data_IF_617999701708
#
_entry.id   IF_617999701708
#
_cell.length_a   1.000
_cell.length_b   1.000
_cell.length_c   1.000
_cell.angle_alpha   90.00
_cell.angle_beta   90.00
_cell.angle_gamma   90.00
#
_symmetry.space_group_name_H-M   'P 1'
#
loop_
_entity.id
_entity.type
_entity.pdbx_description
1 polymer ?
#
# COMPACT_ATOMS: atom_id res chain seq x y z
N UNK A 1 -5.69 -33.56 10.95
CA UNK A 1 -5.63 -34.39 11.97
C UNK A 1 -5.37 -35.91 11.66
N UNK A 2 -4.52 -36.77 12.19
CA UNK A 2 -3.93 -38.24 11.73
C UNK A 2 -5.31 -39.17 11.68
N UNK A 3 -6.53 -38.95 12.06
CA UNK A 3 -7.72 -39.75 12.22
C UNK A 3 -8.92 -39.41 11.51
N UNK A 4 -8.97 -38.27 11.06
CA UNK A 4 -10.07 -37.41 10.21
C UNK A 4 -9.41 -37.42 8.66
N UNK A 5 -7.94 -36.68 8.67
CA UNK A 5 -7.97 -36.37 7.52
C UNK A 5 -8.15 -35.14 7.00
N UNK A 6 -8.77 -34.85 8.08
CA UNK A 6 -9.08 -32.81 7.92
C UNK A 6 -8.07 -32.00 8.19
N UNK A 7 -7.76 -31.06 7.28
CA UNK A 7 -6.61 -30.16 7.17
C UNK A 7 -7.12 -29.05 8.49
N UNK A 8 -6.29 -29.07 9.34
CA UNK A 8 -6.81 -28.17 10.65
C UNK A 8 -6.31 -27.00 10.03
N UNK A 9 -6.81 -26.49 9.79
CA UNK A 9 -6.17 -24.49 9.77
C UNK A 9 -5.47 -24.04 10.85
N UNK A 10 -4.67 -23.95 11.46
CA UNK A 10 -4.22 -22.98 12.42
C UNK A 10 -4.66 -21.89 12.38
N UNK A 11 -4.68 -20.79 13.47
CA UNK A 11 -5.40 -19.04 13.32
C UNK A 11 -3.98 -18.68 13.04
N UNK A 12 -3.40 -19.03 13.24
CA UNK A 12 -2.22 -18.20 12.06
C UNK A 12 -2.52 -18.24 10.57
N UNK A 13 -2.39 -19.49 10.13
CA UNK A 13 -2.62 -19.22 8.99
C UNK A 13 -4.07 -19.13 8.35
N UNK A 14 -4.94 -18.68 8.86
CA UNK A 14 -6.23 -18.24 8.65
C UNK A 14 -6.21 -16.66 8.38
N UNK A 15 -5.20 -16.00 9.45
CA UNK A 15 -5.00 -14.37 9.86
C UNK A 15 -4.17 -14.05 8.19
N UNK A 16 -3.09 -14.82 7.96
CA UNK A 16 -1.92 -15.00 6.91
C UNK A 16 -2.57 -15.15 5.83
N UNK A 17 -3.92 -15.71 5.50
CA UNK A 17 -4.92 -16.00 4.26
C UNK A 17 -5.76 -14.56 4.27
N UNK A 18 -6.42 -14.11 5.58
CA UNK A 18 -7.43 -13.03 5.42
C UNK A 18 -6.22 -11.77 4.89
N UNK A 19 -5.36 -11.99 5.15
CA UNK A 19 -4.17 -10.54 5.00
C UNK A 19 -3.73 -10.71 3.68
N UNK A 20 -3.54 -11.72 2.89
CA UNK A 20 -3.60 -11.83 0.97
C UNK A 20 -4.71 -11.59 0.80
N UNK A 21 -5.88 -11.92 1.00
CA UNK A 21 -7.37 -11.64 0.57
C UNK A 21 -7.26 -10.41 0.85
N UNK A 22 -7.08 -9.25 1.53
CA UNK A 22 -7.32 -7.78 1.89
C UNK A 22 -6.51 -6.98 1.16
N UNK A 23 -4.90 -7.65 0.66
CA UNK A 23 -4.34 -7.28 -0.28
C UNK A 23 -5.08 -6.99 -1.40
N UNK A 24 -5.39 -8.49 -1.84
CA UNK A 24 -5.63 -9.06 -3.14
C UNK A 24 -7.05 -7.98 -3.62
N UNK A 25 -8.09 -7.76 -2.60
CA UNK A 25 -9.35 -7.02 -2.62
C UNK A 25 -9.04 -5.13 -3.15
N UNK A 26 -8.11 -4.46 -2.00
CA UNK A 26 -8.01 -3.73 -2.17
C UNK A 26 -6.91 -3.33 -3.36
N UNK A 27 -6.15 -4.23 -4.12
CA UNK A 27 -5.27 -3.85 -5.34
C UNK A 27 -6.53 -3.46 -6.34
N UNK A 28 -7.77 -4.73 -5.98
CA UNK A 28 -8.51 -4.76 -7.31
C UNK A 28 -9.64 -3.47 -6.87
N UNK A 29 -9.68 -2.81 -6.04
CA UNK A 29 -10.43 -1.86 -6.27
C UNK A 29 -9.42 -0.41 -6.54
N UNK A 30 -8.68 -0.30 -6.24
CA UNK A 30 -7.35 0.65 -6.75
C UNK A 30 -8.15 0.62 -8.41
N UNK A 31 -7.44 -0.65 -9.03
CA UNK A 31 -7.40 -1.00 -10.10
C UNK A 31 -8.72 -0.83 -10.72
N UNK A 32 -10.24 -1.07 -10.11
CA UNK A 32 -11.21 -0.87 -10.72
C UNK A 32 -11.60 1.37 -10.90
N UNK A 33 -11.18 1.38 -10.35
CA UNK A 33 -11.25 2.99 -10.05
C UNK A 33 -10.06 3.82 -10.99
N UNK A 34 -9.56 2.99 -11.92
CA UNK A 34 -8.41 3.76 -12.74
C UNK A 34 -8.77 4.54 -14.66
N UNK A 35 -9.60 3.86 -14.29
CA UNK A 35 -10.66 4.57 -15.63
C UNK A 35 -10.36 5.85 -16.16
N UNK A 36 -9.71 7.00 -17.29
CA UNK A 36 -9.45 8.14 -17.50
C UNK A 36 -7.57 8.03 -16.56
N UNK A 37 -7.24 7.40 -15.84
CA UNK A 37 -5.88 7.45 -15.64
C UNK A 37 -4.40 7.98 -16.29
N UNK A 38 -4.05 8.68 -16.05
CA UNK A 38 -3.10 9.23 -16.16
C UNK A 38 -1.08 8.96 -15.17
N UNK A 39 -0.52 8.66 -15.71
CA UNK A 39 1.19 8.87 -14.39
C UNK A 39 1.39 10.03 -14.42
N UNK A 40 1.51 10.32 -13.40
CA UNK A 40 2.19 11.58 -12.67
C UNK A 40 2.72 11.40 -11.06
N UNK A 41 3.22 12.35 -10.34
CA UNK A 41 3.61 12.61 -9.19
C UNK A 41 2.48 12.47 -8.07
N UNK A 42 2.82 11.47 -6.80
CA UNK A 42 1.71 11.68 -5.81
C UNK A 42 1.69 13.13 -5.16
N UNK A 43 1.14 13.66 -5.00
CA UNK A 43 0.43 15.23 -4.43
C UNK A 43 -0.52 15.54 -2.53
N UNK A 44 -0.15 15.48 -1.89
CA UNK A 44 -0.41 15.91 -0.96
C UNK A 44 -2.09 17.10 -1.03
N UNK A 45 -2.82 16.55 -1.76
CA UNK A 45 -3.90 17.33 -2.19
C UNK A 45 -5.26 18.24 -1.13
N UNK A 46 -4.75 16.87 -0.14
CA UNK A 46 -5.93 16.91 1.11
C UNK A 46 -5.22 16.51 2.16
N UNK A 47 -6.06 16.53 3.25
CA UNK A 47 -5.40 16.35 4.34
C UNK A 47 -5.00 14.84 4.74
N UNK A 48 -5.61 13.76 3.98
CA UNK A 48 -5.82 12.40 3.96
C UNK A 48 -4.77 12.18 2.88
N UNK A 49 -4.28 13.11 1.91
CA UNK A 49 -3.48 12.53 1.24
C UNK A 49 -2.28 12.89 2.03
N UNK A 50 -2.15 14.18 2.32
CA UNK A 50 -0.98 14.17 3.34
C UNK A 50 -0.76 13.16 4.38
N UNK A 51 -1.44 12.74 4.67
CA UNK A 51 -1.29 11.90 5.99
C UNK A 51 -0.61 10.53 5.25
N UNK A 52 -1.25 9.86 4.74
CA UNK A 52 -1.02 8.57 4.31
C UNK A 52 0.20 8.75 3.43
N UNK A 53 0.73 9.86 2.76
CA UNK A 53 2.03 9.81 2.30
C UNK A 53 3.01 9.44 3.70
N UNK A 54 2.54 10.73 4.48
CA UNK A 54 3.70 10.88 5.46
C UNK A 54 3.85 9.36 6.78
N UNK A 55 2.53 8.54 6.35
CA UNK A 55 2.80 7.52 7.15
C UNK A 55 3.50 6.42 6.47
N UNK A 56 3.31 6.69 5.07
CA UNK A 56 4.01 5.83 3.93
C UNK A 56 5.86 6.07 4.06
N UNK A 57 5.84 7.35 4.23
CA UNK A 57 7.26 7.73 4.51
C UNK A 57 8.35 6.85 5.98
N UNK A 58 7.58 7.19 7.04
CA UNK A 58 7.82 6.48 8.11
C UNK A 58 8.03 4.88 8.03
N UNK A 59 6.94 4.49 7.00
CA UNK A 59 7.13 2.93 6.98
C UNK A 59 8.07 2.42 6.41
N UNK A 60 8.49 3.21 5.10
CA UNK A 60 9.59 2.88 4.58
C UNK A 60 11.08 2.84 5.41
N UNK A 61 10.88 3.65 6.31
CA UNK A 61 12.38 3.98 6.65
C UNK A 61 12.31 2.62 8.43
N UNK A 62 11.32 2.49 8.74
CA UNK A 62 10.94 1.35 9.88
C UNK A 62 11.14 0.02 8.87
N UNK A 63 10.57 -0.33 7.93
CA UNK A 63 10.88 -1.36 7.24
C UNK A 63 12.49 -1.63 6.99
N UNK A 64 12.94 -0.99 6.18
CA UNK A 64 14.16 -0.65 5.43
C UNK A 64 15.34 -1.00 6.74
N UNK A 65 15.21 -0.27 7.74
CA UNK A 65 15.74 -0.23 9.20
C UNK A 65 15.69 -1.90 9.96
N UNK A 66 14.51 -2.43 9.74
CA UNK A 66 13.69 -3.40 10.55
C UNK A 66 14.39 -4.82 9.92
N UNK A 67 14.34 -4.86 8.51
CA UNK A 67 15.42 -5.33 7.93
C UNK A 67 16.96 -5.73 7.92
N UNK A 68 17.58 -4.15 8.01
CA UNK A 68 19.18 -4.22 8.33
C UNK A 68 19.14 -4.94 9.29
N UNK A 69 18.51 -4.63 10.49
CA UNK A 69 18.65 -5.35 12.12
C UNK A 69 18.19 -6.68 11.89
N UNK A 70 17.52 -7.26 10.96
CA UNK A 70 17.21 -8.67 11.38
C UNK A 70 15.57 -8.66 11.83
N UNK A 71 15.11 -7.60 12.09
CA UNK A 71 13.78 -7.48 13.28
C UNK A 71 12.34 -7.69 12.50
N UNK A 72 12.19 -8.93 11.71
CA UNK A 72 11.16 -9.32 11.06
C UNK A 72 9.86 -9.50 11.48
N UNK A 73 10.05 -9.48 12.72
CA UNK A 73 8.87 -9.81 13.46
C UNK A 73 8.25 -8.29 13.24
N UNK A 74 9.12 -7.11 13.66
CA UNK A 74 8.74 -5.82 13.88
C UNK A 74 7.96 -5.40 12.28
N UNK A 75 8.68 -5.79 11.22
CA UNK A 75 8.51 -5.21 9.74
C UNK A 75 7.06 -5.77 9.54
N UNK A 76 7.05 -7.29 10.07
CA UNK A 76 5.70 -7.96 9.82
C UNK A 76 4.37 -6.73 10.10
N UNK A 77 4.59 -6.59 11.51
CA UNK A 77 3.44 -5.98 11.98
C UNK A 77 3.37 -5.03 11.42
N UNK A 78 4.46 -3.85 11.23
CA UNK A 78 4.09 -2.54 10.88
C UNK A 78 3.57 -2.29 9.26
N UNK A 79 4.22 -3.48 8.35
CA UNK A 79 3.60 -3.91 7.10
C UNK A 79 2.12 -4.01 6.95
N UNK A 80 2.03 -4.89 7.96
CA UNK A 80 0.19 -5.51 8.76
C UNK A 80 -0.62 -3.97 8.68
N UNK A 81 0.25 -3.42 9.93
CA UNK A 81 -0.91 -2.17 10.41
C UNK A 81 -1.07 -1.36 9.27
N UNK A 82 -0.30 -0.84 8.63
CA UNK A 82 -0.34 0.00 7.36
C UNK A 82 -1.13 -0.50 6.77
N UNK A 83 -1.03 -1.38 6.17
CA UNK A 83 -2.01 -2.31 4.70
C UNK A 83 -3.46 -2.02 5.24
N UNK A 84 -2.88 -2.97 6.66
CA UNK A 84 -4.70 -2.97 6.79
C UNK A 84 -5.47 -2.16 7.38
N UNK A 85 -4.49 -1.35 8.61
CA UNK A 85 -5.29 -0.28 9.00
C UNK A 85 -5.57 1.06 8.09
N UNK A 86 -4.06 1.61 7.90
CA UNK A 86 -4.12 2.95 7.23
C UNK A 86 -4.80 2.91 5.97
N UNK A 87 -4.06 2.05 5.15
CA UNK A 87 -4.63 2.08 3.61
C UNK A 87 -5.95 1.77 3.53
N UNK A 88 -6.18 0.28 3.65
CA UNK A 88 -7.58 0.06 3.20
C UNK A 88 -8.67 0.32 4.27
N UNK A 89 -8.55 0.87 5.54
CA UNK A 89 -9.38 0.91 6.72
C UNK A 89 -9.87 2.23 6.18
N UNK A 90 -8.63 3.37 6.67
CA UNK A 90 -8.88 4.93 5.82
C UNK A 90 -8.82 5.19 4.79
N UNK A 91 -7.77 5.12 4.26
CA UNK A 91 -7.33 6.13 3.03
C UNK A 91 -8.34 5.65 1.81
N UNK A 92 -8.52 4.27 1.32
CA UNK A 92 -9.27 3.97 0.76
C UNK A 92 -10.78 4.21 0.67
N UNK A 93 -11.24 4.17 1.98
CA UNK A 93 -12.59 5.14 2.81
C UNK A 93 -12.83 6.36 2.41
N UNK A 94 -11.86 7.61 2.50
CA UNK A 94 -11.68 8.96 2.19
C UNK A 94 -11.60 8.91 0.32
N UNK A 95 -10.70 8.17 0.02
CA UNK A 95 -10.76 8.20 -2.00
C UNK A 95 -11.67 7.82 -2.21
N UNK A 96 -12.95 7.64 -1.49
CA UNK A 96 -14.31 6.80 -2.13
C UNK A 96 -15.01 8.94 -2.76
N UNK A 97 -14.65 9.34 -1.83
CA UNK A 97 -15.57 10.98 -2.42
C UNK A 97 -14.99 11.42 -3.75
N UNK A 98 -13.66 11.47 -4.05
CA UNK A 98 -13.04 11.84 -5.12
C UNK A 98 -13.60 10.81 -6.27
N UNK A 99 -13.72 9.70 -5.98
CA UNK A 99 -13.93 8.39 -6.78
C UNK A 99 -15.18 8.23 -7.50
N UNK A 100 -16.04 9.20 -6.82
CA UNK A 100 -17.41 9.07 -7.10
C UNK A 100 -17.99 9.43 -8.74
N UNK A 101 -18.81 8.78 -9.31
CA UNK A 101 -19.44 9.28 -10.57
C UNK A 101 -19.90 11.01 -10.58
N UNK A 102 -19.59 11.85 -11.03
CA UNK A 102 -19.55 13.44 -10.76
C UNK A 102 -18.84 14.22 -9.82
N UNK A 103 -17.51 13.76 -9.84
CA UNK A 103 -15.97 14.13 -8.89
C UNK A 103 -15.58 14.92 -10.13
N UNK A 104 -14.70 16.07 -9.34
CA UNK A 104 -14.08 17.30 -10.32
C UNK A 104 -13.19 16.35 -10.95
N UNK A 105 -13.03 16.29 -11.99
CA UNK A 105 -11.91 15.17 -12.94
C UNK A 105 -10.42 15.34 -12.49
N UNK A 106 -10.19 16.67 -11.80
CA UNK A 106 -8.83 16.92 -11.51
C UNK A 106 -8.55 16.40 -10.13
N UNK A 107 -9.86 16.03 -9.11
CA UNK A 107 -9.64 15.66 -8.06
C UNK A 107 -9.15 14.14 -7.62
N UNK A 108 -9.92 13.73 -9.07
CA UNK A 108 -10.36 12.19 -8.96
C UNK A 108 -8.73 11.77 -9.39
N UNK A 109 -8.35 12.62 -10.47
CA UNK A 109 -7.26 11.95 -11.23
C UNK A 109 -5.94 11.90 -10.25
N UNK A 110 -6.00 13.42 -9.48
CA UNK A 110 -5.11 12.90 -8.33
C UNK A 110 -4.69 12.11 -7.48
N UNK A 111 -6.34 11.93 -6.66
CA UNK A 111 -6.78 11.13 -6.21
C UNK A 111 -5.86 9.10 -7.00
N UNK A 112 -6.41 9.14 -7.56
CA UNK A 112 -6.08 8.00 -8.63
C UNK A 112 -4.68 7.58 -8.25
N UNK A 113 -3.69 8.82 -8.65
CA UNK A 113 -1.82 8.68 -8.71
C UNK A 113 -1.45 8.40 -7.08
N UNK A 114 -2.15 9.38 -6.21
CA UNK A 114 -1.88 8.71 -4.91
C UNK A 114 -2.04 7.49 -3.97
N UNK A 115 -3.51 7.17 -4.94
CA UNK A 115 -3.69 5.57 -4.68
C UNK A 115 -2.73 4.35 -5.54
N UNK A 116 -2.19 4.78 -6.57
CA UNK A 116 -1.31 3.86 -7.35
C UNK A 116 0.13 3.98 -6.75
N UNK A 117 0.37 5.04 -6.07
CA UNK A 117 1.34 5.35 -5.87
C UNK A 117 1.98 4.78 -4.20
N UNK A 118 0.91 4.53 -3.53
CA UNK A 118 1.07 4.66 -2.28
C UNK A 118 0.85 2.49 -2.43
N UNK A 119 -0.03 2.46 -3.25
CA UNK A 119 -0.45 0.35 -3.61
C UNK A 119 0.93 0.28 -4.07
N UNK A 120 1.34 0.64 -5.14
CA UNK A 120 2.97 0.43 -5.52
C UNK A 120 4.01 0.00 -4.74
N UNK A 121 4.52 1.37 -3.85
CA UNK A 121 5.55 0.82 -2.77
C UNK A 121 4.71 0.36 -1.65
N UNK A 122 3.32 0.18 -1.21
CA UNK A 122 3.25 -1.05 -0.53
C UNK A 122 3.42 -2.45 -0.78
N UNK A 123 3.87 -2.88 -1.99
CA UNK A 123 3.63 -3.85 -2.61
C UNK A 123 5.45 -4.31 -2.60
N UNK A 124 6.01 -3.14 -3.16
CA UNK A 124 7.62 -3.68 -3.15
C UNK A 124 7.66 -3.83 -1.35
N UNK A 125 7.40 -2.37 -0.55
CA UNK A 125 7.80 -3.51 0.92
C UNK A 125 7.27 -4.34 1.37
N UNK A 126 6.27 -5.23 0.48
CA UNK A 126 5.46 -6.40 1.43
C UNK A 126 6.56 -7.22 0.71
N UNK A 127 6.62 -6.94 -0.81
CA UNK A 127 7.60 -8.07 -1.35
C UNK A 127 8.58 -9.07 -0.96
N UNK A 128 9.61 -9.17 -0.10
CA UNK A 128 10.26 -9.96 0.63
C UNK A 128 9.56 -11.12 1.50
N UNK A 129 8.14 -10.31 1.84
CA UNK A 129 7.67 -11.60 2.49
C UNK A 129 6.36 -12.27 2.18
N UNK A 130 5.90 -11.31 1.13
CA UNK A 130 4.79 -12.26 0.01
C UNK A 130 5.16 -12.05 -1.12
N UNK A 131 5.91 -12.60 -2.11
CA UNK A 131 6.43 -12.79 -3.25
C UNK A 131 5.67 -12.66 -4.13
N UNK A 132 4.66 -14.09 -3.63
CA UNK A 132 3.67 -13.90 -5.14
C UNK A 132 2.03 -13.45 -5.45
N UNK A 133 1.96 -13.11 -4.43
CA UNK A 133 1.09 -12.28 -4.41
C UNK A 133 0.79 -10.29 -4.60
N UNK A 134 2.23 -10.62 -4.03
CA UNK A 134 2.70 -9.12 -4.63
C UNK A 134 3.08 -8.57 -6.25
N UNK A 135 4.20 -9.77 -6.78
CA UNK A 135 4.18 -9.69 -7.89
C UNK A 135 2.69 -9.83 -9.15
N UNK A 136 2.18 -10.68 -8.78
CA UNK A 136 0.89 -10.94 -9.31
C UNK A 136 0.21 -9.54 -9.55
N UNK A 137 -0.22 -8.63 -8.53
CA UNK A 137 -0.80 -7.31 -8.35
C UNK A 137 -0.02 -6.34 -9.06
N UNK A 138 1.30 -6.39 -8.75
CA UNK A 138 2.22 -5.38 -9.70
C UNK A 138 2.09 -5.18 -10.61
N UNK A 139 2.38 -6.41 -11.15
CA UNK A 139 2.54 -6.70 -13.20
C UNK A 139 1.21 -6.19 -13.25
N UNK A 140 -0.09 -6.13 -12.68
CA UNK A 140 -0.96 -5.03 -13.51
C UNK A 140 -1.27 -3.63 -12.71
N UNK A 141 -0.46 -2.80 -11.90
CA UNK A 141 -0.43 -1.57 -11.82
C UNK A 141 -0.15 -0.85 -12.95
N UNK A 142 -0.60 0.24 -13.39
CA UNK A 142 0.14 1.27 -14.37
C UNK A 142 1.68 1.50 -13.87
N UNK A 143 2.77 1.46 -14.23
CA UNK A 143 3.95 2.28 -13.83
C UNK A 143 4.37 3.22 -13.96
N UNK A 144 5.13 3.98 -13.69
CA UNK A 144 5.94 5.21 -13.49
C UNK A 144 6.55 5.17 -15.30
N UNK A 145 6.60 6.46 -15.54
CA UNK A 145 7.73 6.58 -16.99
C UNK A 145 9.32 6.13 -16.87
N UNK A 146 9.45 5.34 -16.75
CA UNK A 146 11.31 5.32 -16.64
C UNK A 146 11.02 3.85 -15.49
N UNK A 147 9.91 3.35 -15.51
CA UNK A 147 10.56 1.93 -14.71
C UNK A 147 10.30 0.93 -15.66
N UNK A 148 11.48 0.14 -15.71
CA UNK A 148 11.90 -0.34 -16.66
C UNK A 148 12.13 -2.35 -16.08
N UNK A 149 11.90 -2.14 -14.53
CA UNK A 149 12.42 -3.55 -14.19
C UNK A 149 11.26 -4.69 -14.93
N UNK A 150 11.89 -5.71 -15.24
CA UNK A 150 10.64 -7.11 -15.68
C UNK A 150 9.94 -7.34 -14.53
N UNK A 151 10.55 -7.34 -13.50
CA UNK A 151 9.44 -8.10 -12.58
C UNK A 151 9.71 -7.27 -11.06
N UNK A 152 8.59 -7.18 -9.80
CA UNK A 152 8.71 -6.51 -9.02
C UNK A 152 10.06 -6.73 -8.20
N UNK A 153 10.45 -7.78 -8.08
CA UNK A 153 11.98 -8.71 -7.67
C UNK A 153 13.16 -7.47 -7.67
N UNK A 154 13.22 -7.73 -9.02
CA UNK A 154 14.18 -6.28 -9.42
C UNK A 154 14.11 -4.90 -9.68
N UNK A 155 12.84 -4.79 -9.18
CA UNK A 155 12.57 -3.21 -9.02
C UNK A 155 12.90 -2.06 -8.38
N UNK A 156 13.19 -1.23 -8.14
CA UNK A 156 13.58 -0.24 -7.75
C UNK A 156 12.73 -0.11 -5.70
N UNK A 157 13.74 -0.17 -4.92
CA UNK A 157 13.44 0.21 -3.32
C UNK A 157 12.36 1.02 -3.14
N UNK A 158 11.96 1.49 -2.33
CA UNK A 158 11.00 2.74 -1.70
C UNK A 158 11.95 3.52 -0.68
N UNK A 159 13.14 3.65 -1.37
CA UNK A 159 14.06 4.13 -0.62
C UNK A 159 13.12 5.35 0.61
N UNK A 160 13.68 5.42 2.02
CA UNK A 160 13.33 6.84 3.06
C UNK A 160 13.84 7.96 2.37
N UNK A 161 15.02 7.74 1.67
CA UNK A 161 15.36 9.48 1.16
C UNK A 161 14.47 9.79 0.50
N UNK A 162 14.01 9.31 -0.61
CA UNK A 162 13.52 9.52 -1.62
C UNK A 162 12.07 9.98 -1.05
N UNK A 163 11.38 9.31 -0.05
CA UNK A 163 9.87 9.70 0.58
C UNK A 163 9.76 10.41 1.71
N UNK A 164 11.05 10.89 2.33
CA UNK A 164 11.52 11.76 3.26
C UNK A 164 10.13 13.00 3.16
N UNK A 165 10.42 13.36 1.91
CA UNK A 165 9.43 14.54 1.24
C UNK A 165 8.31 14.97 1.62
N UNK A 166 7.30 13.61 2.15
CA UNK A 166 6.45 13.37 2.33
C UNK A 166 6.23 13.38 3.45
N UNK A 167 7.14 13.36 4.78
CA UNK A 167 6.56 13.80 6.49
C UNK A 167 5.86 14.64 6.65
N UNK A 168 4.91 14.80 7.03
CA UNK A 168 4.39 16.12 7.95
C UNK A 168 3.75 15.04 9.23
N UNK A 169 3.69 16.00 9.97
CA UNK A 169 3.74 15.50 11.27
C UNK A 169 2.18 16.11 12.15
N UNK A 170 1.94 16.74 11.38
CA UNK A 170 0.76 17.95 11.14
C UNK A 170 -0.49 16.93 10.78
N UNK A 171 -0.21 16.60 9.57
CA UNK A 171 -1.34 15.77 8.85
C UNK A 171 -1.49 14.18 9.70
N UNK A 172 -0.46 13.60 10.08
CA UNK A 172 -0.57 12.91 11.09
C UNK A 172 -1.19 12.71 12.62
N UNK A 173 -1.10 13.69 12.95
CA UNK A 173 -2.07 14.05 14.41
C UNK A 173 -3.03 14.76 14.16
N UNK A 174 -3.76 15.61 13.06
CA UNK A 174 -4.92 15.57 12.46
C UNK A 174 -5.34 14.12 12.28
N UNK A 175 -5.39 13.56 11.95
CA UNK A 175 -6.50 12.17 11.72
C UNK A 175 -6.19 11.31 13.44
N UNK A 176 -5.36 11.38 13.54
CA UNK A 176 -5.19 10.48 15.27
C UNK A 176 -6.13 11.07 16.42
N UNK A 177 -6.77 12.43 15.64
CA UNK A 177 -8.01 12.95 16.81
C UNK A 177 -9.44 12.90 16.40
N UNK A 178 -9.52 11.70 15.09
CA UNK A 178 -10.46 11.01 14.87
C UNK A 178 -11.33 9.92 14.67
#
# INVERSE_FOLDING_TARGET
DPETHELISSPRTEQARAFVTKIWNASRFVLGNLEGFTPGEPVAATPADAWILSRLAGLSERVTQGISEYKFGEVASDLHAFFWNEFCDWYIEFSKASLREGADPAARLQTQRNLVFVLDSALRLLHPALPFVTEALWEQLPHAEGEDAEALMVATWPEPETLARFKNAEAERAIELV
#
